data_IF_593234455101
#
_entry.id   IF_593234455101
#
_cell.length_a   1.000
_cell.length_b   1.000
_cell.length_c   1.000
_cell.angle_alpha   90.00
_cell.angle_beta   90.00
_cell.angle_gamma   90.00
#
_symmetry.space_group_name_H-M   'P 1'
#
loop_
_entity.id
_entity.type
_entity.pdbx_description
1 polymer ?
#
# COMPACT_ATOMS: atom_id res chain seq x y z
N UNK A 1 27.50 -69.67 32.49
CA UNK A 1 27.58 -68.17 33.75
C UNK A 1 26.32 -67.43 33.18
N UNK A 2 25.24 -68.07 34.38
CA UNK A 2 23.82 -67.23 34.23
C UNK A 2 23.84 -65.89 34.90
N UNK A 3 23.09 -64.74 33.80
CA UNK A 3 23.17 -63.44 34.38
C UNK A 3 22.13 -63.13 35.16
N UNK A 4 21.83 -63.70 36.70
CA UNK A 4 21.25 -63.04 37.61
C UNK A 4 21.01 -61.84 38.20
N UNK A 5 20.76 -60.90 37.09
CA UNK A 5 20.28 -59.53 37.52
C UNK A 5 18.84 -59.09 37.07
N UNK A 6 18.18 -60.17 35.99
CA UNK A 6 17.03 -59.30 35.92
C UNK A 6 15.48 -60.40 36.10
N UNK A 7 16.25 -60.99 37.52
CA UNK A 7 14.82 -61.58 37.52
C UNK A 7 14.11 -61.15 38.92
N UNK A 8 14.97 -60.04 39.51
CA UNK A 8 14.73 -59.63 41.19
C UNK A 8 13.37 -58.68 41.59
N UNK A 9 12.67 -58.28 40.34
CA UNK A 9 11.71 -57.45 40.49
C UNK A 9 10.83 -57.82 39.55
N UNK A 10 10.03 -58.80 38.86
CA UNK A 10 8.67 -58.53 38.21
C UNK A 10 7.83 -58.46 39.41
N UNK A 11 7.46 -57.63 39.84
CA UNK A 11 6.28 -57.67 40.88
C UNK A 11 5.20 -58.39 40.41
N UNK A 12 4.76 -58.89 39.05
CA UNK A 12 3.41 -59.34 38.37
C UNK A 12 3.94 -60.43 37.61
N UNK A 13 2.93 -61.38 37.58
CA UNK A 13 3.36 -62.33 36.56
C UNK A 13 2.19 -62.05 34.97
N UNK A 14 3.46 -62.48 33.60
CA UNK A 14 2.62 -62.21 32.60
C UNK A 14 1.14 -62.71 32.17
N UNK A 15 0.67 -63.66 33.00
CA UNK A 15 -0.41 -64.25 33.11
C UNK A 15 -1.44 -62.84 34.50
N UNK A 16 -1.01 -62.71 35.24
CA UNK A 16 -1.88 -61.39 36.09
C UNK A 16 -1.75 -60.15 35.33
N UNK A 17 -0.90 -60.02 34.60
CA UNK A 17 -0.67 -58.90 34.05
C UNK A 17 -2.16 -59.12 32.47
N UNK A 18 -2.35 -60.04 32.06
CA UNK A 18 -3.37 -60.02 31.11
C UNK A 18 -4.47 -60.57 31.86
N UNK A 19 -4.92 -60.93 32.99
CA UNK A 19 -5.68 -61.81 33.47
C UNK A 19 -6.32 -59.76 33.77
N UNK A 20 -5.60 -59.24 34.61
CA UNK A 20 -5.85 -57.67 34.92
C UNK A 20 -6.77 -56.62 33.99
N UNK A 21 -5.86 -57.31 32.45
CA UNK A 21 -6.04 -56.10 31.10
C UNK A 21 -7.84 -57.19 30.99
N UNK A 22 -7.68 -58.71 30.13
CA UNK A 22 -9.15 -58.75 30.44
C UNK A 22 -9.96 -58.33 31.15
N UNK A 23 -9.94 -58.57 32.46
CA UNK A 23 -10.77 -58.17 33.39
C UNK A 23 -11.23 -56.88 33.35
N UNK A 24 -10.10 -55.31 33.18
CA UNK A 24 -10.81 -54.42 32.29
C UNK A 24 -11.51 -53.89 31.26
N UNK A 25 -11.18 -54.89 30.48
CA UNK A 25 -12.02 -54.71 29.06
C UNK A 25 -13.27 -55.47 28.90
N UNK A 26 -13.70 -56.46 29.64
CA UNK A 26 -14.44 -57.00 30.00
C UNK A 26 -15.54 -56.21 31.36
N UNK A 27 -15.45 -55.96 32.11
CA UNK A 27 -15.83 -55.13 33.04
C UNK A 27 -15.83 -53.42 33.46
N UNK A 28 -16.12 -53.40 31.82
CA UNK A 28 -16.93 -51.66 31.37
C UNK A 28 -15.50 -50.46 31.52
N UNK A 29 -14.61 -51.15 31.37
CA UNK A 29 -12.99 -50.62 31.16
C UNK A 29 -12.94 -49.27 31.81
N UNK A 30 -13.10 -49.43 33.57
CA UNK A 30 -12.89 -48.54 35.10
C UNK A 30 -11.77 -49.41 35.47
N UNK A 31 -10.83 -48.47 35.33
CA UNK A 31 -9.23 -49.24 36.01
C UNK A 31 -9.40 -49.52 37.41
N UNK A 32 -10.18 -48.71 38.17
CA UNK A 32 -10.59 -48.51 39.78
C UNK A 32 -11.44 -50.00 40.08
N UNK A 33 -12.25 -49.93 39.34
CA UNK A 33 -12.72 -51.34 39.58
C UNK A 33 -11.90 -52.82 39.22
N UNK A 34 -11.29 -53.06 38.32
CA UNK A 34 -10.40 -53.77 38.25
C UNK A 34 -9.54 -54.05 39.25
N UNK A 35 -8.96 -52.67 39.78
CA UNK A 35 -7.65 -52.39 40.99
C UNK A 35 -8.74 -53.44 42.13
N UNK A 36 -9.55 -52.59 42.14
CA UNK A 36 -10.31 -53.01 43.35
C UNK A 36 -10.88 -54.85 43.98
N UNK A 37 -11.61 -55.36 42.39
CA UNK A 37 -11.71 -56.93 42.34
C UNK A 37 -10.44 -57.36 42.32
N UNK A 38 -9.01 -57.11 41.55
CA UNK A 38 -7.68 -57.91 41.90
C UNK A 38 -7.08 -57.49 42.95
N UNK A 39 -7.14 -56.40 43.41
CA UNK A 39 -6.30 -56.17 44.65
C UNK A 39 -4.87 -55.44 43.77
N UNK A 40 -4.70 -55.79 43.03
CA UNK A 40 -3.07 -55.43 42.16
C UNK A 40 -4.27 -54.91 40.71
N UNK A 41 -3.12 -54.32 40.08
CA UNK A 41 -1.70 -53.49 40.07
C UNK A 41 -2.37 -51.89 40.45
N UNK A 42 -1.28 -50.98 40.35
CA UNK A 42 -1.43 -50.04 40.60
C UNK A 42 -1.83 -49.12 39.31
N UNK A 43 -3.26 -47.90 39.55
CA UNK A 43 -3.88 -47.41 38.80
C UNK A 43 -2.39 -47.13 37.33
N UNK A 44 -1.39 -46.70 37.30
CA UNK A 44 -0.67 -46.10 36.36
C UNK A 44 0.15 -47.52 36.06
N UNK A 45 0.49 -48.48 36.32
CA UNK A 45 0.60 -49.96 36.31
C UNK A 45 -0.32 -50.69 35.09
N UNK A 46 -1.39 -50.73 35.38
CA UNK A 46 -2.30 -50.82 35.03
C UNK A 46 -2.81 -50.69 33.46
N UNK A 47 -2.75 -48.89 33.39
CA UNK A 47 -2.34 -48.19 32.04
C UNK A 47 -1.23 -48.59 31.27
N UNK A 48 -0.33 -48.84 31.67
CA UNK A 48 0.74 -49.11 30.81
C UNK A 48 0.44 -50.86 30.45
N UNK A 49 0.17 -51.38 31.03
CA UNK A 49 -0.31 -52.57 30.69
C UNK A 49 -1.42 -52.73 29.69
N UNK A 50 -2.59 -52.04 29.67
CA UNK A 50 -3.50 -52.03 28.67
C UNK A 50 -3.03 -50.99 27.23
N UNK A 51 -2.07 -50.36 27.54
CA UNK A 51 -1.32 -49.84 26.00
C UNK A 51 -0.26 -50.74 25.48
N UNK A 52 0.04 -51.61 26.33
CA UNK A 52 0.68 -52.82 25.85
C UNK A 52 0.28 -53.34 25.28
N UNK A 53 -1.01 -54.28 25.64
CA UNK A 53 -1.70 -54.98 25.59
C UNK A 53 -2.92 -54.92 24.48
N UNK A 54 -3.73 -54.16 24.98
CA UNK A 54 -4.77 -53.36 24.07
C UNK A 54 -4.62 -51.79 23.65
N UNK A 55 -3.76 -51.39 22.66
CA UNK A 55 -3.48 -50.04 22.55
C UNK A 55 -4.88 -49.06 22.16
N UNK A 56 -5.11 -48.35 22.39
CA UNK A 56 -6.26 -47.61 22.52
C UNK A 56 -7.46 -47.66 22.84
N UNK A 57 -7.74 -48.92 23.76
CA UNK A 57 -8.51 -49.53 24.37
C UNK A 57 -8.97 -48.33 25.97
N UNK A 58 -7.86 -47.65 26.08
CA UNK A 58 -7.84 -47.19 27.49
C UNK A 58 -8.56 -46.00 27.31
N UNK A 59 -9.75 -46.24 28.57
CA UNK A 59 -10.33 -45.01 28.52
C UNK A 59 -10.01 -43.59 29.85
N UNK A 60 -9.35 -42.89 28.91
CA UNK A 60 -9.11 -41.10 29.35
C UNK A 60 -9.98 -40.45 30.31
N UNK A 61 -10.33 -40.21 31.32
CA UNK A 61 -10.72 -39.35 32.25
C UNK A 61 -10.07 -38.04 32.25
N UNK A 62 -9.01 -38.19 32.13
CA UNK A 62 -8.65 -37.10 32.28
C UNK A 62 -6.82 -36.67 31.55
N UNK A 63 -6.64 -36.51 30.41
CA UNK A 63 -5.22 -36.48 29.68
C UNK A 63 -5.67 -35.67 28.96
N UNK A 64 -4.33 -34.69 28.72
CA UNK A 64 -3.62 -33.98 27.52
C UNK A 64 -4.69 -34.09 26.01
N UNK A 65 -6.01 -34.03 25.83
CA UNK A 65 -6.04 -33.90 24.50
C UNK A 65 -5.53 -32.56 23.61
N UNK A 66 -5.07 -33.12 22.06
CA UNK A 66 -4.70 -32.33 21.58
C UNK A 66 -5.42 -31.46 21.27
N UNK A 67 -4.99 -29.77 21.69
CA UNK A 67 -6.15 -29.01 21.46
C UNK A 67 -6.82 -28.38 20.21
N UNK A 68 -6.31 -29.30 18.97
CA UNK A 68 -7.01 -29.69 17.51
C UNK A 68 -8.49 -30.17 17.65
N UNK A 69 -8.79 -31.96 18.40
CA UNK A 69 -9.15 -32.42 19.17
C UNK A 69 -10.31 -31.71 19.84
N UNK A 70 -9.73 -31.33 20.58
CA UNK A 70 -10.40 -30.25 21.59
C UNK A 70 -11.01 -29.39 21.32
N UNK A 71 -10.89 -28.79 20.07
CA UNK A 71 -12.02 -27.01 19.55
C UNK A 71 -12.62 -28.01 18.57
N UNK A 72 -12.16 -29.10 17.96
CA UNK A 72 -13.13 -29.81 16.76
C UNK A 72 -14.72 -30.08 17.33
N UNK A 73 -14.62 -31.22 18.54
CA UNK A 73 -15.21 -31.55 19.54
C UNK A 73 -16.25 -30.61 20.15
N UNK A 74 -15.64 -29.51 20.67
CA UNK A 74 -16.61 -28.48 20.69
C UNK A 74 -17.29 -27.72 20.25
N UNK A 75 -16.59 -27.30 18.39
CA UNK A 75 -17.33 -26.98 17.23
C UNK A 75 -18.35 -27.95 16.94
N UNK A 76 -18.57 -28.89 16.55
CA UNK A 76 -19.61 -29.58 16.66
C UNK A 76 -20.88 -29.98 17.45
N UNK A 77 -20.39 -29.93 18.41
CA UNK A 77 -21.51 -29.41 20.01
C UNK A 77 -22.32 -28.47 19.71
N UNK A 78 -21.69 -27.45 19.40
CA UNK A 78 -21.76 -25.83 19.20
C UNK A 78 -22.54 -25.92 18.64
N UNK A 79 -22.31 -26.02 17.31
CA UNK A 79 -23.37 -26.31 16.05
C UNK A 79 -24.46 -26.90 16.01
N UNK A 80 -24.51 -28.19 16.69
CA UNK A 80 -25.35 -29.17 17.03
C UNK A 80 -25.13 -30.66 16.15
N UNK A 81 -24.28 -30.74 15.68
CA UNK A 81 -23.55 -31.48 14.34
C UNK A 81 -23.82 -32.87 15.58
N UNK A 82 -22.87 -32.75 16.83
CA UNK A 82 -22.91 -33.94 17.55
C UNK A 82 -23.40 -33.68 18.70
N UNK A 83 -23.93 -34.89 19.47
CA UNK A 83 -24.46 -34.60 21.07
C UNK A 83 -23.71 -34.67 21.66
N UNK A 84 -23.25 -33.95 23.10
CA UNK A 84 -22.69 -33.94 23.97
C UNK A 84 -21.74 -35.26 24.75
N UNK A 85 -22.56 -36.84 24.01
CA UNK A 85 -22.11 -37.99 24.66
C UNK A 85 -21.49 -38.71 22.97
N UNK A 86 -22.07 -38.54 21.81
CA UNK A 86 -21.25 -38.60 20.42
C UNK A 86 -19.84 -37.81 20.88
N UNK A 87 -20.01 -36.82 20.77
CA UNK A 87 -18.68 -35.61 20.58
C UNK A 87 -17.64 -36.53 21.61
N UNK A 88 -17.79 -36.89 23.01
CA UNK A 88 -17.30 -37.43 23.86
C UNK A 88 -16.52 -38.75 23.68
N UNK A 89 -17.39 -39.80 23.07
CA UNK A 89 -16.95 -41.31 22.32
C UNK A 89 -15.88 -41.00 22.04
N UNK A 90 -16.28 -39.93 20.65
CA UNK A 90 -15.39 -39.61 19.37
C UNK A 90 -13.99 -39.56 19.93
N UNK A 91 -14.14 -38.60 21.56
CA UNK A 91 -12.49 -38.16 21.82
C UNK A 91 -11.79 -38.69 22.75
N UNK A 92 -12.23 -40.14 23.10
CA UNK A 92 -12.11 -41.20 23.97
C UNK A 92 -12.64 -40.36 25.50
N UNK A 93 -13.02 -39.44 26.16
CA UNK A 93 -13.55 -38.84 26.88
C UNK A 93 -14.74 -38.81 27.38
N UNK A 94 -15.43 -38.28 28.96
CA UNK A 94 -16.17 -38.15 29.25
C UNK A 94 -17.46 -37.02 28.85
N UNK A 95 -18.47 -36.98 29.02
CA UNK A 95 -18.85 -36.09 28.26
C UNK A 95 -19.11 -35.16 29.26
N UNK A 96 -18.59 -34.54 30.53
CA UNK A 96 -18.50 -33.69 31.38
C UNK A 96 -17.06 -33.29 31.04
N UNK A 97 -16.43 -33.84 30.43
CA UNK A 97 -14.84 -33.04 29.70
C UNK A 97 -15.57 -32.19 28.98
N UNK A 98 -15.83 -32.74 27.92
CA UNK A 98 -16.52 -31.63 26.93
C UNK A 98 -17.60 -30.52 27.15
N UNK A 99 -18.67 -30.88 27.95
CA UNK A 99 -18.94 -29.70 28.85
C UNK A 99 -18.08 -28.68 29.50
N UNK A 100 -17.20 -29.17 30.03
CA UNK A 100 -16.48 -28.35 30.64
C UNK A 100 -15.42 -27.39 29.56
N UNK A 101 -15.00 -28.25 28.12
CA UNK A 101 -14.48 -27.54 27.14
C UNK A 101 -15.32 -26.49 26.48
N UNK A 102 -16.70 -26.84 26.64
CA UNK A 102 -17.48 -25.79 26.16
C UNK A 102 -17.36 -24.92 26.82
N UNK A 103 -17.61 -24.94 28.04
CA UNK A 103 -17.90 -23.75 28.88
C UNK A 103 -16.17 -23.18 29.11
N UNK A 104 -15.82 -23.76 29.01
CA UNK A 104 -13.93 -22.60 29.15
C UNK A 104 -13.69 -22.26 27.82
N UNK A 105 -13.54 -22.97 26.37
CA UNK A 105 -13.68 -22.15 25.22
C UNK A 105 -15.36 -21.33 24.52
N UNK A 106 -16.10 -21.07 24.85
CA UNK A 106 -17.15 -20.39 24.94
C UNK A 106 -17.42 -19.18 25.77
N UNK A 107 -17.53 -19.81 26.96
CA UNK A 107 -17.11 -19.08 28.12
C UNK A 107 -16.00 -18.01 28.50
N UNK A 108 -15.06 -17.97 27.81
CA UNK A 108 -14.34 -17.04 27.90
C UNK A 108 -14.71 -15.65 26.66
N UNK A 109 -15.49 -16.21 25.85
CA UNK A 109 -15.96 -15.48 25.09
C UNK A 109 -17.03 -14.83 25.59
N UNK A 110 -17.76 -14.75 27.24
CA UNK A 110 -18.63 -14.22 28.01
C UNK A 110 -17.40 -13.24 28.58
N UNK A 111 -16.17 -13.40 28.83
CA UNK A 111 -14.96 -12.97 29.90
C UNK A 111 -14.83 -11.45 29.41
N UNK A 112 -14.81 -11.37 27.59
CA UNK A 112 -14.77 -10.24 27.02
C UNK A 112 -16.06 -9.29 26.92
N UNK A 113 -17.20 -9.91 28.10
CA UNK A 113 -18.44 -9.30 27.89
C UNK A 113 -19.46 -9.03 29.33
N UNK A 114 -18.58 -9.60 29.89
CA UNK A 114 -19.39 -9.27 31.60
C UNK A 114 -18.61 -8.84 32.30
N UNK A 115 -18.53 -7.31 32.44
CA UNK A 115 -19.04 -6.75 34.10
C UNK A 115 -20.98 -6.84 34.20
N UNK A 116 -20.96 -8.49 34.01
CA UNK A 116 -22.08 -8.38 34.72
C UNK A 116 -21.92 -9.44 35.86
N UNK A 117 -22.28 -9.32 36.93
CA UNK A 117 -22.27 -10.06 38.06
C UNK A 117 -23.67 -10.76 37.81
N UNK A 118 -23.51 -12.15 37.84
CA UNK A 118 -24.27 -13.15 38.39
C UNK A 118 -25.46 -12.69 39.42
N UNK A 119 -26.54 -12.19 39.90
CA UNK A 119 -26.91 -12.35 41.20
C UNK A 119 -26.87 -14.25 41.84
N UNK A 120 -26.67 -13.96 43.51
CA UNK A 120 -27.31 -15.06 44.18
C UNK A 120 -28.77 -15.12 44.19
N UNK A 121 -29.36 -17.19 44.36
CA UNK A 121 -30.50 -17.11 44.44
C UNK A 121 -31.07 -16.20 45.60
N UNK A 122 -31.46 -15.26 45.62
CA UNK A 122 -32.17 -14.22 46.63
C UNK A 122 -33.56 -14.58 45.71
N UNK A 123 -34.77 -15.15 46.48
CA UNK A 123 -36.04 -14.30 46.21
C UNK A 123 -36.46 -13.15 45.42
N UNK A 124 -36.94 -13.64 44.58
CA UNK A 124 -36.82 -11.56 43.74
C UNK A 124 -37.57 -12.17 42.72
N UNK A 125 -38.91 -11.77 42.71
CA UNK A 125 -39.62 -10.95 42.10
C UNK A 125 -39.79 -9.61 41.22
N UNK A 126 -38.12 -9.62 40.53
CA UNK A 126 -37.87 -8.67 39.99
C UNK A 126 -38.03 -8.73 38.63
N UNK A 127 -39.38 -8.93 38.26
CA UNK A 127 -40.06 -8.28 36.52
C UNK A 127 -38.89 -7.93 35.54
N UNK A 128 -38.55 -8.45 34.70
CA UNK A 128 -38.45 -8.08 33.56
C UNK A 128 -38.89 -6.76 33.02
N UNK A 129 -38.31 -5.91 33.75
CA UNK A 129 -38.71 -4.32 33.57
C UNK A 129 -38.69 -3.75 32.52
N UNK A 130 -39.94 -4.17 31.20
CA UNK A 130 -40.07 -3.35 29.82
C UNK A 130 -39.25 -2.46 29.60
N UNK A 131 -39.03 -1.53 30.82
CA UNK A 131 -38.13 -0.15 30.42
C UNK A 131 -36.66 -0.11 30.36
N UNK A 132 -36.35 -1.06 31.52
CA UNK A 132 -34.94 -1.58 31.42
C UNK A 132 -34.48 -2.22 30.09
N UNK A 133 -35.18 -3.22 29.24
CA UNK A 133 -34.89 -3.94 27.89
C UNK A 133 -35.37 -3.10 27.04
N UNK A 134 -36.32 -1.66 27.36
CA UNK A 134 -36.00 -0.73 25.72
C UNK A 134 -34.95 0.21 26.04
N UNK A 135 -34.60 0.51 27.63
CA UNK A 135 -33.11 1.25 27.18
C UNK A 135 -31.86 0.04 26.92
N UNK A 136 -31.82 -1.24 27.15
CA UNK A 136 -30.61 -2.25 26.77
C UNK A 136 -31.07 -1.70 24.95
N UNK A 137 -32.12 -2.11 24.33
CA UNK A 137 -32.33 -1.83 22.79
C UNK A 137 -31.81 -1.09 22.34
N UNK A 138 -32.13 0.54 23.32
CA UNK A 138 -31.71 1.81 22.54
C UNK A 138 -30.28 1.82 22.33
N UNK A 139 -30.01 1.56 23.70
CA UNK A 139 -28.19 1.38 23.40
C UNK A 139 -27.45 0.29 22.31
N UNK A 140 -28.07 -0.92 22.37
CA UNK A 140 -27.61 -1.87 20.96
C UNK A 140 -28.04 -1.26 19.80
N UNK A 141 -29.34 -0.59 19.26
CA UNK A 141 -29.16 0.01 18.28
C UNK A 141 -28.67 1.26 18.01
N UNK A 142 -28.20 2.20 18.72
CA UNK A 142 -27.01 3.21 18.61
C UNK A 142 -25.34 2.78 18.90
N UNK A 143 -25.36 1.56 19.29
CA UNK A 143 -23.76 1.35 19.33
C UNK A 143 -24.07 0.17 17.28
N UNK A 144 -25.17 -0.24 17.08
CA UNK A 144 -25.11 -0.66 15.83
C UNK A 144 -25.13 0.66 14.57
N UNK A 145 -25.93 1.34 14.87
CA UNK A 145 -25.45 2.66 13.94
C UNK A 145 -24.12 3.14 14.22
N UNK A 146 -23.48 3.69 15.10
CA UNK A 146 -22.00 3.87 15.34
C UNK A 146 -21.02 2.99 14.25
N UNK A 147 -21.35 1.45 14.94
CA UNK A 147 -20.75 0.88 14.04
C UNK A 147 -20.93 0.77 12.16
N UNK A 148 -22.23 0.85 11.93
CA UNK A 148 -22.55 1.02 10.66
C UNK A 148 -21.89 2.59 9.82
N UNK A 149 -22.27 3.61 10.61
CA UNK A 149 -21.21 4.56 10.38
C UNK A 149 -19.58 4.53 10.24
N UNK A 150 -18.87 3.83 11.30
CA UNK A 150 -17.90 3.48 11.06
C UNK A 150 -17.53 2.75 9.69
N UNK A 151 -17.83 1.69 9.61
CA UNK A 151 -17.87 0.81 8.70
C UNK A 151 -17.78 1.36 7.04
N UNK A 152 -19.09 2.39 6.95
CA UNK A 152 -19.26 3.15 5.73
C UNK A 152 -18.30 4.20 5.57
N UNK A 153 -17.40 4.81 6.74
CA UNK A 153 -16.07 5.87 6.61
C UNK A 153 -14.76 5.14 6.10
N UNK A 154 -15.00 3.58 6.69
CA UNK A 154 -13.47 2.47 5.94
C UNK A 154 -13.95 2.33 4.67
N UNK A 155 -14.95 1.94 4.14
CA UNK A 155 -15.26 1.61 2.66
C UNK A 155 -15.35 2.62 1.92
N UNK A 156 -15.47 4.03 2.74
CA UNK A 156 -15.04 5.37 1.82
C UNK A 156 -13.74 5.68 1.51
N UNK A 157 -13.26 5.50 2.98
CA UNK A 157 -11.21 5.73 2.97
C UNK A 157 -11.06 4.74 1.86
N UNK A 158 -11.15 3.41 1.44
CA UNK A 158 -10.37 2.29 1.30
C UNK A 158 -10.95 2.96 -0.23
N UNK A 159 -11.92 2.90 -1.01
CA UNK A 159 -12.07 3.29 -2.41
C UNK A 159 -11.69 4.58 -2.70
N UNK A 160 -11.38 5.98 -1.60
CA UNK A 160 -10.09 6.89 -2.45
C UNK A 160 -8.89 6.52 -2.16
N UNK A 161 -8.53 5.33 -1.44
CA UNK A 161 -7.27 4.73 -1.69
C UNK A 161 -6.96 3.77 -2.60
N UNK A 162 -8.01 3.24 -2.85
CA UNK A 162 -8.13 1.89 -4.13
C UNK A 162 -8.09 3.17 -5.77
N UNK A 163 -8.73 3.91 -5.79
CA UNK A 163 -8.97 4.66 -6.83
C UNK A 163 -7.91 5.65 -7.37
N UNK A 164 -7.14 6.33 -6.17
CA UNK A 164 -6.15 6.79 -6.24
C UNK A 164 -4.83 6.50 -6.54
N UNK A 165 -5.03 5.27 -6.38
CA UNK A 165 -3.52 4.16 -6.79
C UNK A 165 -4.03 3.33 -8.17
N UNK A 166 -5.27 3.24 -8.64
CA UNK A 166 -5.55 2.82 -9.95
C UNK A 166 -5.08 4.76 -10.58
N UNK A 167 -5.10 5.70 -10.69
CA UNK A 167 -5.03 7.36 -11.02
C UNK A 167 -3.40 7.06 -11.33
N UNK A 168 -2.60 6.72 -10.40
CA UNK A 168 -1.12 7.41 -10.15
C UNK A 168 -0.36 6.22 -10.61
N UNK A 169 -1.12 5.39 -11.20
CA UNK A 169 -0.24 4.15 -11.61
C UNK A 169 0.73 2.97 -10.50
N UNK A 170 1.00 1.88 -10.43
CA UNK A 170 1.20 0.98 -9.78
C UNK A 170 2.87 1.00 -9.37
N UNK A 171 3.21 2.55 -9.74
CA UNK A 171 4.58 2.50 -9.57
C UNK A 171 4.88 2.51 -7.66
N UNK A 172 5.73 2.19 -7.05
CA UNK A 172 6.10 2.33 -5.83
C UNK A 172 6.55 3.73 -4.97
N UNK A 173 5.99 4.93 -5.94
CA UNK A 173 5.87 6.14 -5.38
C UNK A 173 4.86 6.56 -5.35
N UNK A 174 3.52 6.33 -5.52
CA UNK A 174 1.92 6.60 -5.93
C UNK A 174 1.60 7.29 -4.46
N UNK A 175 2.05 8.42 -4.15
CA UNK A 175 1.59 9.31 -2.93
C UNK A 175 -0.07 9.34 -3.30
N UNK A 176 -1.35 8.75 -2.70
CA UNK A 176 -1.94 9.40 -2.97
C UNK A 176 -2.47 11.22 -2.57
N UNK A 177 -1.14 11.20 -1.72
CA UNK A 177 -2.12 12.97 -1.22
C UNK A 177 -1.39 14.14 -2.63
N UNK A 178 -0.77 13.09 -3.71
CA UNK A 178 0.18 13.97 -4.77
C UNK A 178 -0.84 14.10 -5.94
N UNK A 179 -1.92 13.82 -6.10
CA UNK A 179 -3.43 13.72 -7.24
C UNK A 179 -3.30 15.31 -7.33
N UNK A 180 -3.54 15.69 -8.61
CA UNK A 180 -3.94 16.82 -9.16
C UNK A 180 -5.30 17.15 -9.03
N UNK A 181 -5.79 18.32 -8.41
CA UNK A 181 -6.55 18.89 -8.81
C UNK A 181 -7.80 18.30 -9.85
N UNK A 182 -7.60 17.66 -11.11
CA UNK A 182 -8.19 17.43 -11.98
C UNK A 182 -8.94 15.74 -11.72
N UNK A 183 -7.39 15.15 -10.89
CA UNK A 183 -7.67 13.58 -10.61
C UNK A 183 -8.17 13.50 -9.56
N UNK A 184 -8.33 14.35 -8.54
CA UNK A 184 -8.93 14.31 -7.04
C UNK A 184 -10.51 14.61 -7.54
N UNK A 185 -11.21 15.40 -8.77
CA UNK A 185 -12.09 15.59 -9.31
C UNK A 185 -12.95 14.18 -9.93
N UNK A 186 -11.75 13.69 -10.47
CA UNK A 186 -12.09 12.33 -11.26
C UNK A 186 -12.65 11.29 -10.49
N UNK A 187 -11.90 11.02 -9.58
CA UNK A 187 -11.95 10.37 -8.29
C UNK A 187 -13.12 10.35 -7.09
N UNK A 188 -13.25 11.73 -6.92
CA UNK A 188 -15.17 12.49 -6.23
C UNK A 188 -16.44 11.51 -7.06
N UNK A 189 -15.77 11.85 -8.58
CA UNK A 189 -17.22 11.75 -9.39
C UNK A 189 -17.32 10.53 -9.27
N UNK A 190 -16.10 9.63 -9.85
CA UNK A 190 -16.48 7.75 -9.98
C UNK A 190 -16.70 7.47 -8.44
N UNK A 191 -16.19 7.35 -7.31
CA UNK A 191 -16.67 7.18 -6.53
C UNK A 191 -18.24 7.55 -6.03
N UNK A 192 -18.57 8.78 -6.02
CA UNK A 192 -20.04 9.25 -5.82
C UNK A 192 -20.74 8.32 -6.46
N UNK A 193 -20.34 7.70 -8.05
CA UNK A 193 -21.71 7.21 -8.70
C UNK A 193 -21.87 6.14 -8.05
N UNK A 194 -20.30 5.86 -7.50
CA UNK A 194 -19.95 4.24 -7.40
C UNK A 194 -20.67 3.17 -6.28
N UNK A 195 -20.33 4.57 -5.05
CA UNK A 195 -20.69 3.81 -3.47
C UNK A 195 -22.48 4.68 -3.46
N UNK A 196 -22.53 5.88 -4.26
CA UNK A 196 -24.06 6.52 -4.41
C UNK A 196 -23.81 7.16 -2.99
N UNK A 197 -22.80 7.81 -2.72
CA UNK A 197 -22.31 9.14 -1.83
C UNK A 197 -22.72 10.17 -2.35
N UNK A 198 -22.85 11.42 -1.48
CA UNK A 198 -22.71 12.71 -1.96
C UNK A 198 -21.45 13.45 -2.02
N UNK A 199 -21.13 13.94 -3.37
CA UNK A 199 -19.94 14.16 -3.39
C UNK A 199 -19.19 14.93 -2.30
N UNK A 200 -20.49 16.12 -1.77
CA UNK A 200 -19.89 17.07 -0.65
C UNK A 200 -19.69 16.34 0.35
N UNK A 201 -19.82 15.06 0.80
CA UNK A 201 -19.20 14.13 1.48
C UNK A 201 -18.06 13.92 1.44
N UNK A 202 -17.32 13.76 0.63
CA UNK A 202 -15.92 13.09 -0.10
C UNK A 202 -15.41 14.00 -0.19
N UNK A 203 -15.79 15.80 -0.62
CA UNK A 203 -14.24 16.81 -0.73
C UNK A 203 -13.69 16.83 0.17
N UNK A 204 -14.41 16.57 1.60
CA UNK A 204 -13.53 16.75 2.84
C UNK A 204 -12.54 16.03 3.44
N UNK A 205 -12.47 14.51 2.90
CA UNK A 205 -11.79 13.49 3.35
C UNK A 205 -10.74 13.68 1.32
N UNK A 206 -10.80 14.12 0.66
CA UNK A 206 -9.64 14.27 -0.21
C UNK A 206 -9.05 15.59 -0.45
N UNK A 207 -9.92 16.61 0.53
CA UNK A 207 -9.02 17.81 0.26
C UNK A 207 -8.99 18.89 -0.29
N UNK A 208 -10.21 18.99 -1.15
CA UNK A 208 -10.75 19.81 -2.16
C UNK A 208 -11.66 20.62 -1.32
N UNK A 209 -11.57 21.87 -2.20
CA UNK A 209 -12.63 23.06 -1.81
C UNK A 209 -13.68 22.81 -2.64
N UNK A 210 -14.96 22.97 -2.39
CA UNK A 210 -16.36 22.87 -3.30
C UNK A 210 -16.07 23.93 -4.38
N UNK A 211 -15.54 24.87 -4.47
CA UNK A 211 -15.50 25.93 -5.44
C UNK A 211 -14.96 25.01 -6.64
N UNK A 212 -13.51 24.88 -6.24
CA UNK A 212 -12.40 24.04 -6.91
C UNK A 212 -13.41 22.33 -8.03
N UNK A 213 -13.93 21.86 -7.00
CA UNK A 213 -14.36 20.85 -7.58
C UNK A 213 -15.58 21.26 -8.64
N UNK A 214 -16.05 22.14 -8.23
CA UNK A 214 -17.74 22.46 -9.25
C UNK A 214 -16.52 23.24 -10.66
N UNK A 215 -15.75 24.05 -10.24
CA UNK A 215 -15.04 24.28 -11.46
C UNK A 215 -14.40 23.33 -12.57
N UNK A 216 -13.40 22.15 -11.83
CA UNK A 216 -13.10 21.42 -12.33
C UNK A 216 -14.16 20.26 -12.79
N UNK A 217 -15.26 20.03 -12.78
CA UNK A 217 -16.30 19.36 -13.07
C UNK A 217 -17.21 20.28 -14.95
N UNK A 218 -17.07 21.24 -14.64
CA UNK A 218 -17.45 22.72 -15.74
C UNK A 218 -15.75 22.43 -16.84
N UNK A 219 -14.41 22.07 -16.45
CA UNK A 219 -13.87 22.33 -17.05
C UNK A 219 -13.64 21.19 -18.15
N UNK A 220 -13.91 19.96 -17.18
CA UNK A 220 -14.06 19.39 -17.49
C UNK A 220 -15.13 18.47 -18.85
N UNK A 221 -16.34 19.38 -18.74
CA UNK A 221 -17.45 19.05 -19.39
C UNK A 221 -17.08 20.06 -21.03
N UNK A 222 -16.00 21.04 -20.81
CA UNK A 222 -16.03 21.69 -21.79
C UNK A 222 -15.38 20.89 -23.27
N UNK A 223 -15.66 21.24 -24.69
CA UNK A 223 -15.14 20.65 -25.56
C UNK A 223 -13.51 20.94 -25.91
N UNK A 224 -12.55 20.16 -26.13
CA UNK A 224 -11.44 20.60 -26.19
C UNK A 224 -11.44 21.86 -27.12
N UNK A 225 -10.74 22.72 -26.79
CA UNK A 225 -10.70 23.58 -27.05
C UNK A 225 -9.47 23.84 -28.53
N UNK A 226 -8.78 23.59 -28.39
CA UNK A 226 -7.74 22.47 -29.35
C UNK A 226 -7.95 21.26 -30.28
N UNK A 227 -9.30 21.03 -30.10
CA UNK A 227 -9.78 19.39 -31.02
C UNK A 227 -9.64 20.25 -32.50
N UNK A 228 -10.39 20.81 -33.11
CA UNK A 228 -10.24 21.48 -34.45
C UNK A 228 -8.53 21.86 -35.09
N UNK A 229 -7.79 22.49 -34.14
CA UNK A 229 -6.61 22.53 -34.16
C UNK A 229 -5.82 21.60 -34.33
N UNK A 230 -6.14 20.50 -33.50
CA UNK A 230 -5.45 19.08 -33.70
C UNK A 230 -5.73 18.21 -34.75
N UNK A 231 -6.65 18.58 -35.10
CA UNK A 231 -7.06 17.67 -36.61
C UNK A 231 -6.45 18.70 -37.36
N UNK A 232 -6.34 19.52 -37.68
CA UNK A 232 -5.38 19.96 -38.80
C UNK A 232 -4.11 20.20 -38.41
N UNK A 233 -3.32 19.88 -37.53
CA UNK A 233 -1.97 19.97 -37.36
C UNK A 233 -1.48 18.40 -37.51
N UNK A 234 -2.81 17.24 -37.13
CA UNK A 234 -2.30 15.72 -37.02
C UNK A 234 -2.57 15.50 -38.91
N UNK A 235 -3.56 16.36 -39.55
CA UNK A 235 -3.23 16.53 -41.20
C UNK A 235 -2.12 16.81 -42.26
N UNK A 236 -1.81 17.76 -41.42
CA UNK A 236 -0.69 18.74 -41.94
C UNK A 236 0.68 17.42 -42.13
N UNK A 237 0.46 17.38 -40.52
CA UNK A 237 1.88 16.54 -40.33
C UNK A 237 1.81 14.70 -40.81
N UNK A 238 0.45 14.19 -41.68
CA UNK A 238 0.53 13.27 -42.34
C UNK A 238 0.74 13.38 -43.51
N UNK A 239 0.47 14.78 -43.84
CA UNK A 239 0.58 14.95 -45.52
C UNK A 239 2.17 15.61 -46.14
N UNK A 240 2.67 15.87 -44.97
CA UNK A 240 4.34 16.01 -44.67
C UNK A 240 5.07 14.54 -45.09
N UNK A 241 3.95 13.36 -44.51
CA UNK A 241 5.10 12.22 -44.69
C UNK A 241 5.87 12.00 -42.91
N UNK A 242 5.16 12.85 -41.89
CA UNK A 242 5.46 13.13 -40.38
C UNK A 242 6.97 13.62 -40.83
N UNK A 243 7.07 14.00 -41.65
CA UNK A 243 8.84 15.07 -41.50
C UNK A 243 8.83 16.08 -40.84
N UNK A 244 7.88 16.58 -40.72
CA UNK A 244 7.56 18.11 -40.80
C UNK A 244 7.87 17.99 -38.86
N UNK A 245 8.96 19.08 -38.63
CA UNK A 245 8.31 19.55 -37.36
C UNK A 245 7.56 20.78 -36.85
N UNK A 246 7.19 20.57 -35.42
CA UNK A 246 6.03 21.99 -35.10
C UNK A 246 6.42 23.17 -35.84
N UNK A 247 7.83 23.67 -36.06
CA UNK A 247 8.12 25.23 -36.87
C UNK A 247 7.46 25.11 -38.40
N UNK A 248 7.79 24.10 -39.06
CA UNK A 248 7.28 23.57 -40.83
C UNK A 248 5.97 23.44 -40.58
N UNK A 249 5.39 23.14 -39.73
CA UNK A 249 3.64 22.72 -39.18
C UNK A 249 3.10 24.12 -39.23
N UNK A 250 3.39 24.71 -38.33
CA UNK A 250 3.45 26.24 -37.80
C UNK A 250 3.34 27.04 -39.11
N UNK A 251 4.65 26.92 -39.95
CA UNK A 251 4.49 27.76 -41.62
C UNK A 251 3.25 27.24 -42.43
N UNK A 252 3.02 25.59 -42.57
CA UNK A 252 2.16 25.69 -43.12
C UNK A 252 0.63 25.94 -42.94
N UNK A 253 0.52 25.76 -41.81
CA UNK A 253 -0.92 26.44 -40.94
C UNK A 253 -1.15 27.95 -41.25
N UNK A 254 -0.04 28.45 -41.12
CA UNK A 254 0.04 30.16 -41.29
C UNK A 254 0.04 30.43 -42.91
N UNK A 255 0.29 29.32 -43.96
CA UNK A 255 -0.10 29.78 -45.14
C UNK A 255 -1.67 29.64 -45.77
N UNK A 256 -1.83 28.23 -44.91
CA UNK A 256 -3.26 28.42 -45.03
C UNK A 256 -4.32 29.42 -44.39
N UNK A 257 -3.86 30.05 -43.57
CA UNK A 257 -4.43 31.39 -43.03
C UNK A 257 -5.17 31.21 -42.19
N UNK A 258 -4.40 30.16 -41.01
CA UNK A 258 -4.87 29.89 -39.84
C UNK A 258 -3.82 29.98 -38.82
N UNK A 259 -4.16 31.63 -38.34
CA UNK A 259 -3.25 32.07 -36.94
C UNK A 259 -3.41 31.40 -35.82
N UNK A 260 -2.51 30.44 -35.92
CA UNK A 260 -1.92 30.32 -34.28
C UNK A 260 -0.80 30.09 -34.02
N UNK A 261 -0.55 30.59 -32.18
CA UNK A 261 1.10 30.59 -32.04
C UNK A 261 1.60 29.54 -32.18
N UNK A 262 2.58 29.23 -32.49
CA UNK A 262 3.89 27.96 -32.78
C UNK A 262 4.38 27.96 -31.46
N UNK A 263 4.46 28.07 -30.35
CA UNK A 263 4.36 27.35 -29.00
C UNK A 263 2.86 26.27 -28.84
N UNK A 264 1.82 27.20 -29.38
CA UNK A 264 0.74 26.68 -29.16
C UNK A 264 0.69 25.30 -30.26
N UNK A 265 1.05 24.92 -31.27
CA UNK A 265 0.91 24.00 -32.14
C UNK A 265 2.05 23.25 -31.60
N UNK A 266 3.80 23.76 -30.66
CA UNK A 266 4.61 22.52 -30.16
C UNK A 266 3.99 21.79 -29.29
N UNK A 267 3.51 22.45 -28.23
CA UNK A 267 2.80 21.81 -27.41
C UNK A 267 1.50 20.81 -27.61
N UNK A 268 0.72 21.07 -28.40
CA UNK A 268 0.38 19.76 -29.38
C UNK A 268 0.95 18.35 -29.87
N UNK A 269 1.59 18.96 -30.62
CA UNK A 269 2.77 17.94 -31.49
C UNK A 269 3.17 16.88 -30.00
N UNK A 270 3.68 17.75 -28.85
CA UNK A 270 5.07 17.16 -28.36
C UNK A 270 3.72 16.61 -27.13
N UNK A 271 2.41 16.84 -26.79
CA UNK A 271 1.51 16.01 -25.78
C UNK A 271 0.63 14.61 -27.02
N UNK A 272 0.88 14.59 -28.23
CA UNK A 272 0.53 13.63 -28.75
C UNK A 272 1.95 12.65 -29.60
N UNK A 273 2.34 13.45 -29.24
CA UNK A 273 3.83 12.06 -29.58
C UNK A 273 4.05 12.31 -31.19
N UNK A 274 4.36 13.60 -32.00
CA UNK A 274 4.04 13.96 -33.30
C UNK A 274 5.77 14.77 -33.14
N UNK A 275 6.56 13.77 -33.13
CA UNK A 275 7.88 14.63 -33.46
C UNK A 275 8.61 14.41 -34.68
N UNK A 276 8.69 15.10 -35.36
CA UNK A 276 9.27 15.35 -36.74
C UNK A 276 10.58 15.90 -36.63
N UNK A 277 11.27 15.54 -37.68
CA UNK A 277 12.68 15.18 -37.59
C UNK A 277 13.21 16.93 -37.91
N UNK A 278 13.72 17.50 -36.65
CA UNK A 278 14.74 18.70 -36.36
C UNK A 278 13.92 19.63 -35.22
N UNK A 279 13.13 19.43 -34.32
CA UNK A 279 12.75 19.79 -32.92
C UNK A 279 13.97 19.26 -32.32
N UNK A 280 14.94 17.92 -32.32
CA UNK A 280 16.27 18.02 -32.23
C UNK A 280 16.81 18.79 -32.47
N UNK A 281 17.06 19.52 -33.30
CA UNK A 281 17.64 20.24 -34.47
C UNK A 281 18.40 22.00 -33.68
N UNK A 282 17.41 22.37 -33.30
CA UNK A 282 16.93 23.35 -33.53
C UNK A 282 17.43 23.49 -31.29
N UNK A 283 16.72 22.09 -30.91
CA UNK A 283 17.11 22.36 -29.39
C UNK A 283 18.43 21.33 -29.24
N UNK A 284 19.09 20.91 -30.29
CA UNK A 284 20.49 20.12 -29.85
C UNK A 284 21.50 21.62 -30.54
N UNK A 285 21.43 22.60 -30.67
CA UNK A 285 22.38 23.56 -31.11
C UNK A 285 22.83 24.24 -30.02
N UNK A 286 23.17 23.90 -28.58
CA UNK A 286 23.40 24.27 -27.63
C UNK A 286 23.45 22.61 -26.54
N UNK A 287 23.53 21.83 -26.89
CA UNK A 287 23.39 20.52 -26.38
C UNK A 287 24.00 19.51 -26.75
N UNK A 288 25.12 18.35 -26.36
CA UNK A 288 25.48 17.42 -27.29
C UNK A 288 25.00 16.29 -26.94
N UNK A 289 24.11 14.87 -28.07
CA UNK A 289 24.23 14.02 -28.00
C UNK A 289 24.46 12.78 -27.09
N UNK A 290 25.54 13.78 -26.06
CA UNK A 290 26.18 12.65 -24.91
C UNK A 290 24.99 12.41 -23.65
N UNK A 291 24.89 14.00 -23.65
CA UNK A 291 23.50 14.39 -22.38
C UNK A 291 22.81 13.85 -22.42
N UNK A 292 21.76 13.95 -23.46
CA UNK A 292 20.01 12.85 -23.66
C UNK A 292 21.01 11.25 -23.38
N UNK A 293 21.69 10.84 -23.69
CA UNK A 293 21.63 9.66 -23.32
C UNK A 293 22.49 9.00 -21.56
N UNK A 294 22.44 10.41 -21.39
CA UNK A 294 23.21 10.25 -19.50
C UNK A 294 21.68 10.79 -19.00
N UNK A 295 21.20 11.57 -18.95
CA UNK A 295 19.75 12.17 -18.25
C UNK A 295 18.17 10.40 -18.30
N UNK A 296 18.53 9.85 -19.21
CA UNK A 296 17.86 8.72 -18.90
C UNK A 296 18.17 7.44 -18.05
N UNK A 297 19.25 8.01 -17.38
CA UNK A 297 19.64 6.71 -16.26
C UNK A 297 18.95 6.93 -14.89
N UNK A 298 18.13 6.41 -14.51
CA UNK A 298 17.21 6.26 -13.31
C UNK A 298 17.78 6.21 -11.86
N UNK A 299 19.18 6.06 -12.00
CA UNK A 299 20.14 6.04 -10.97
C UNK A 299 21.19 7.30 -10.64
N UNK A 300 20.92 8.50 -11.60
CA UNK A 300 22.16 9.78 -11.54
C UNK A 300 21.78 10.33 -10.37
N UNK A 301 22.70 10.79 -9.17
CA UNK A 301 22.23 12.08 -8.78
C UNK A 301 22.66 13.44 -8.90
N UNK A 302 21.05 13.97 -9.15
CA UNK A 302 20.77 15.05 -9.83
C UNK A 302 21.75 16.30 -9.42
N UNK A 303 22.60 16.41 -8.49
CA UNK A 303 23.68 17.41 -8.45
C UNK A 303 24.89 16.83 -7.16
N UNK A 304 25.96 17.04 -7.39
CA UNK A 304 27.26 16.88 -6.93
C UNK A 304 27.14 17.52 -5.71
N UNK A 305 27.43 17.63 -4.41
CA UNK A 305 27.93 18.33 -3.20
C UNK A 305 29.04 18.64 -3.54
N UNK A 306 29.37 20.07 -2.94
CA UNK A 306 30.47 21.14 -3.46
C UNK A 306 31.75 20.32 -3.06
N UNK A 307 31.65 19.92 -1.32
CA UNK A 307 32.70 19.09 -0.95
C UNK A 307 33.02 17.65 -1.61
N UNK A 308 32.10 17.33 -2.05
CA UNK A 308 32.06 15.52 -3.15
C UNK A 308 33.23 16.50 -4.28
N UNK A 309 32.73 17.41 -4.95
CA UNK A 309 33.51 17.78 -6.46
C UNK A 309 34.88 18.33 -5.88
N UNK A 310 35.44 18.73 -5.03
CA UNK A 310 36.73 19.11 -4.33
C UNK A 310 37.52 17.95 -3.95
N UNK A 311 36.55 16.94 -3.51
CA UNK A 311 37.38 15.41 -3.26
C UNK A 311 37.82 14.87 -4.60
N UNK A 312 37.08 14.60 -5.50
CA UNK A 312 37.09 14.46 -6.60
C UNK A 312 38.29 15.06 -7.41
N UNK A 313 38.52 16.31 -7.18
CA UNK A 313 39.35 17.37 -8.44
C UNK A 313 40.81 17.00 -7.74
N UNK A 314 40.64 16.96 -5.92
CA UNK A 314 41.98 16.49 -5.48
C UNK A 314 42.80 15.40 -5.90
N UNK A 315 41.60 14.37 -5.55
CA UNK A 315 42.18 13.03 -6.10
C UNK A 315 42.80 12.89 -8.03
N UNK A 316 42.23 13.53 -8.75
CA UNK A 316 42.73 14.04 -10.17
C UNK A 316 44.65 14.83 -9.91
N UNK A 317 44.61 15.69 -9.09
CA UNK A 317 45.48 16.76 -8.87
C UNK A 317 46.55 16.17 -8.28
N UNK A 318 46.33 14.95 -7.29
CA UNK A 318 47.31 14.03 -6.59
C UNK A 318 48.04 12.76 -7.32
N UNK A 319 47.58 13.03 -8.97
CA UNK A 319 48.02 12.16 -9.98
C UNK A 319 47.36 10.84 -9.92
N UNK A 320 45.91 10.93 -9.57
CA UNK A 320 45.61 9.26 -9.99
C UNK A 320 44.47 9.82 -11.73
N UNK A 321 44.87 8.92 -12.43
CA UNK A 321 44.53 8.98 -13.66
C UNK A 321 42.98 9.32 -14.03
N UNK A 322 42.38 10.18 -14.62
CA UNK A 322 41.31 10.57 -15.67
C UNK A 322 40.61 9.43 -15.59
N UNK A 323 40.11 8.52 -16.36
CA UNK A 323 39.87 7.15 -16.53
C UNK A 323 39.44 6.40 -15.35
N UNK A 324 40.12 6.20 -14.22
CA UNK A 324 40.20 5.80 -13.08
C UNK A 324 39.59 6.16 -12.35
N UNK A 325 39.38 7.67 -12.01
CA UNK A 325 38.23 8.22 -11.38
C UNK A 325 36.72 8.12 -11.78
N UNK A 326 36.70 8.58 -12.82
CA UNK A 326 35.54 7.95 -14.00
C UNK A 326 34.92 6.82 -13.82
N UNK A 327 35.71 5.83 -13.55
CA UNK A 327 34.94 4.55 -13.90
C UNK A 327 34.76 4.02 -12.17
N UNK A 328 35.49 4.73 -11.19
CA UNK A 328 35.00 4.12 -9.61
C UNK A 328 34.12 4.85 -9.32
N UNK A 329 33.90 6.40 -9.72
CA UNK A 329 32.61 7.34 -8.89
C UNK A 329 31.67 7.52 -10.08
N UNK A 330 31.44 7.02 -11.32
CA UNK A 330 30.67 7.10 -12.45
C UNK A 330 30.11 8.40 -13.03
N UNK A 331 31.94 9.00 -12.74
CA UNK A 331 31.68 10.78 -13.86
C UNK A 331 31.92 10.62 -14.84
N UNK A 332 31.16 11.50 -15.60
CA UNK A 332 31.26 11.75 -17.00
C UNK A 332 32.71 12.28 -17.18
N UNK A 333 33.23 12.16 -18.55
CA UNK A 333 34.10 12.55 -18.44
C UNK A 333 34.37 14.17 -18.76
N UNK A 334 33.30 14.83 -19.57
CA UNK A 334 33.14 16.25 -19.51
C UNK A 334 33.09 16.96 -18.11
N UNK A 335 32.49 15.96 -17.36
CA UNK A 335 32.08 16.85 -15.73
C UNK A 335 33.19 16.86 -14.74
N UNK A 336 33.99 16.03 -15.02
CA UNK A 336 35.42 15.85 -14.36
C UNK A 336 36.60 17.04 -14.63
N UNK A 337 36.43 17.36 -15.85
CA UNK A 337 37.54 18.24 -16.96
C UNK A 337 36.57 19.38 -16.57
N UNK A 338 35.73 19.75 -16.68
CA UNK A 338 34.83 21.08 -16.07
C UNK A 338 34.87 21.84 -14.74
N UNK A 339 35.28 20.50 -13.57
CA UNK A 339 35.34 20.45 -12.27
C UNK A 339 36.81 21.14 -11.78
N UNK A 340 37.66 20.59 -12.70
CA UNK A 340 39.39 20.93 -12.40
C UNK A 340 39.78 21.91 -13.19
N UNK A 341 38.62 22.27 -14.35
CA UNK A 341 38.96 23.82 -15.11
C UNK A 341 38.58 24.96 -14.05
N UNK A 342 37.13 24.78 -13.39
CA UNK A 342 36.17 25.70 -12.85
C UNK A 342 37.43 25.86 -11.25
N UNK A 343 37.86 25.15 -10.84
CA UNK A 343 38.22 25.25 -9.58
C UNK A 343 40.08 25.69 -10.17
N UNK A 344 40.33 24.85 -10.46
CA UNK A 344 41.80 26.42 -11.42
C UNK A 344 41.85 27.55 -12.04
N UNK A 345 40.48 28.04 -12.27
CA UNK A 345 40.08 29.03 -12.58
C UNK A 345 39.22 30.32 -11.55
N UNK A 346 38.55 29.62 -10.70
CA UNK A 346 38.48 30.58 -9.38
C UNK A 346 38.06 30.00 -8.27
N UNK A 347 38.70 28.99 -8.15
CA UNK A 347 38.57 28.14 -6.92
C UNK A 347 37.00 27.99 -6.65
N UNK A 348 36.09 27.69 -7.42
CA UNK A 348 34.69 27.48 -7.64
C UNK A 348 34.38 26.54 -8.44
N UNK A 349 33.34 25.62 -8.35
CA UNK A 349 32.79 24.61 -9.52
C UNK A 349 31.40 25.48 -9.72
N UNK A 350 31.37 26.28 -9.07
CA UNK A 350 29.93 27.06 -9.80
C UNK A 350 30.21 27.77 -10.90
N UNK A 351 29.20 27.50 -11.94
CA UNK A 351 29.14 28.21 -12.94
C UNK A 351 29.31 29.87 -13.44
N UNK A 352 28.67 30.31 -12.13
CA UNK A 352 28.34 32.08 -11.76
C UNK A 352 29.48 32.42 -11.56
N UNK A 353 30.54 31.95 -10.58
CA UNK A 353 31.52 32.13 -10.16
C UNK A 353 32.78 32.15 -11.18
N UNK A 354 32.31 31.13 -12.41
CA UNK A 354 34.07 31.47 -13.26
C UNK A 354 33.52 31.80 -14.44
N UNK A 355 32.26 32.68 -14.90
CA UNK A 355 32.26 33.57 -15.89
C UNK A 355 33.57 35.20 -15.59
N UNK A 356 33.42 35.09 -17.23
CA UNK A 356 34.37 36.23 -17.35
C UNK A 356 33.65 37.44 -17.16
N UNK A 357 34.28 38.70 -16.55
CA UNK A 357 33.70 40.15 -16.49
C UNK A 357 32.79 40.52 -17.75
N UNK A 358 33.72 40.24 -19.18
CA UNK A 358 32.67 40.54 -20.25
C UNK A 358 31.23 39.32 -20.46
N UNK A 359 31.62 38.17 -20.09
CA UNK A 359 30.02 37.39 -20.49
C UNK A 359 29.29 37.86 -19.30
N UNK A 360 29.27 38.38 -18.00
CA UNK A 360 28.08 39.16 -17.21
C UNK A 360 28.07 39.91 -17.46
N UNK A 361 28.86 41.29 -18.28
CA UNK A 361 28.15 42.26 -18.72
C UNK A 361 27.01 41.87 -20.55
N UNK A 362 27.76 40.96 -20.77
CA UNK A 362 26.57 40.26 -21.83
C UNK A 362 25.27 39.88 -21.51
N UNK A 363 25.55 39.32 -20.28
CA UNK A 363 24.32 39.10 -19.70
C UNK A 363 23.08 39.74 -19.50
N UNK A 364 23.85 41.00 -18.28
CA UNK A 364 23.19 42.15 -18.05
C UNK A 364 22.20 43.13 -19.59
N UNK A 365 23.51 43.04 -20.27
CA UNK A 365 23.31 43.64 -21.77
C UNK A 365 21.77 42.95 -22.19
N UNK A 366 22.17 41.52 -22.29
CA UNK A 366 20.47 40.60 -22.73
C UNK A 366 19.46 41.40 -22.02
N UNK A 367 19.77 41.16 -20.67
CA UNK A 367 18.50 41.42 -19.51
C UNK A 367 17.73 42.83 -20.03
N UNK A 368 18.86 43.76 -19.92
CA UNK A 368 18.12 44.84 -20.33
C UNK A 368 17.69 45.22 -21.65
N UNK A 369 18.19 44.64 -22.79
CA UNK A 369 17.55 44.91 -24.24
C UNK A 369 16.00 44.02 -23.79
N UNK A 370 15.56 42.56 -22.94
CA UNK A 370 14.70 41.84 -23.19
C UNK A 370 13.66 43.31 -22.30
N UNK A 371 14.20 43.64 -21.78
CA UNK A 371 13.25 44.85 -21.02
C UNK A 371 12.91 45.68 -21.42
N UNK A 372 13.76 46.38 -22.54
CA UNK A 372 13.46 47.44 -23.25
C UNK A 372 12.17 46.92 -24.45
N UNK A 373 12.70 45.53 -25.11
CA UNK A 373 11.58 45.23 -26.37
C UNK A 373 10.52 45.12 -25.16
N UNK A 374 10.16 45.00 -24.04
CA UNK A 374 8.77 44.55 -23.48
C UNK A 374 8.20 46.08 -23.14
N UNK A 375 9.13 47.18 -22.53
CA UNK A 375 8.56 48.44 -22.87
C UNK A 375 8.44 49.41 -23.72
N UNK A 376 8.88 48.91 -25.13
CA UNK A 376 8.38 48.70 -26.80
C UNK A 376 7.13 48.42 -26.62
N UNK A 377 6.66 46.85 -26.56
CA UNK A 377 5.66 46.43 -27.07
C UNK A 377 4.60 46.64 -26.07
N UNK A 378 4.79 46.95 -24.62
CA UNK A 378 3.41 47.59 -23.85
C UNK A 378 3.65 48.98 -24.51
N UNK A 379 3.94 50.30 -25.05
CA UNK A 379 3.93 51.17 -25.39
C UNK A 379 3.17 51.32 -26.91
N UNK A 380 3.70 50.49 -27.44
CA UNK A 380 2.97 50.43 -29.15
C UNK A 380 1.36 49.59 -28.62
N UNK A 381 1.28 48.78 -27.52
CA UNK A 381 -0.21 48.76 -27.70
C UNK A 381 -0.67 49.26 -26.71
N UNK A 382 -0.13 50.33 -26.08
CA UNK A 382 -0.85 51.30 -25.31
C UNK A 382 -1.56 52.56 -26.61
N UNK A 383 -0.18 52.95 -27.39
CA UNK A 383 -0.47 54.33 -28.31
C UNK A 383 -1.50 53.90 -29.03
N UNK A 384 -2.68 53.06 -28.93
CA UNK A 384 -3.97 53.01 -29.34
C UNK A 384 -5.27 53.59 -28.99
N UNK A 385 -4.88 52.50 -27.27
CA UNK A 385 -5.96 53.44 -26.65
C UNK A 385 -5.65 54.90 -25.93
N UNK A 386 -4.63 55.68 -26.13
CA UNK A 386 -4.11 56.75 -25.75
C UNK A 386 -4.92 58.00 -26.96
N UNK A 387 -4.58 57.26 -28.29
CA UNK A 387 -5.18 58.33 -29.35
C UNK A 387 -6.57 58.45 -29.40
N UNK A 388 -7.69 57.42 -28.90
CA UNK A 388 -8.96 56.96 -28.91
C UNK A 388 -9.06 58.36 -27.90
N UNK A 389 -8.76 58.68 -26.60
CA UNK A 389 -9.48 59.76 -25.43
C UNK A 389 -8.90 60.69 -25.99
N UNK A 390 -7.71 61.04 -27.27
CA UNK A 390 -7.87 62.19 -27.87
C UNK A 390 -9.11 63.28 -29.00
N UNK A 391 -9.92 61.90 -29.25
CA UNK A 391 -10.69 62.42 -30.04
C UNK A 391 -12.31 61.99 -29.39
#
# INVERSE_FOLDING_TARGET
MSSQRGERYARYTEEQKRAAVDHYLTHGRRASRTMRQMGYPSKEVLASWIDELAPGERRIRRGPVPGELRRDAVLKVASGELSLREAAEAVGVDSSVVRNWKRQLLGDAKGLMATKREPERGDSSQQDNPDALRGEIATLRADLERLRAEQRAMEIRLAIMKGAAELVGKEPGADPDNLTSREKTTLIKDISETLGVNAESLLKEVGIARSTYCYQLKAMRRPDKNANLLSLVREAFENSRRRYGSKRIHLELKSAGIIVSAKRIMRLMTSHGWIGYNVLDWFMRDMTTKELIVMADPNRPRRYEEEFKRQIVQLYENGKPSSRIRAEYGIPRSTLRRWVQGIRNSGSTKAADNRTPEENELIELRKRNRQLEMEVDVSEQAAPVFARKQA
#
